data_IF_530083212210
#
_entry.id   IF_530083212210
#
_cell.length_a   1.000
_cell.length_b   1.000
_cell.length_c   1.000
_cell.angle_alpha   90.00
_cell.angle_beta   90.00
_cell.angle_gamma   90.00
#
_symmetry.space_group_name_H-M   'P 1'
#
loop_
_entity.id
_entity.type
_entity.pdbx_description
1 polymer ?
2 water ?
#
# COMPACT_ATOMS: atom_id res chain seq x y z
N UNK A 49 -28.00 -1.73 -42.17
CA UNK A 49 -27.06 -2.55 -41.33
C UNK A 49 -25.75 -1.87 -40.90
N UNK A 50 -25.75 -0.54 -40.90
CA UNK A 50 -24.93 0.25 -39.97
C UNK A 50 -25.26 -0.24 -38.54
N UNK A 51 -26.54 -0.54 -38.31
CA UNK A 51 -27.05 -1.07 -37.04
C UNK A 51 -26.46 -2.42 -36.66
N UNK A 52 -26.63 -3.41 -37.54
CA UNK A 52 -26.03 -4.73 -37.36
C UNK A 52 -24.54 -4.64 -37.00
N UNK A 53 -23.80 -3.86 -37.80
CA UNK A 53 -22.37 -3.59 -37.59
C UNK A 53 -22.09 -3.06 -36.17
N UNK A 54 -22.75 -1.98 -35.77
CA UNK A 54 -22.56 -1.39 -34.45
C UNK A 54 -22.94 -2.41 -33.33
N UNK A 55 -24.04 -3.13 -33.53
CA UNK A 55 -24.49 -4.14 -32.56
C UNK A 55 -23.46 -5.25 -32.34
N UNK A 56 -22.87 -5.79 -33.42
CA UNK A 56 -21.82 -6.80 -33.28
C UNK A 56 -20.62 -6.30 -32.45
N UNK A 57 -20.17 -5.09 -32.73
CA UNK A 57 -19.07 -4.43 -32.01
C UNK A 57 -19.37 -4.24 -30.54
N UNK A 58 -20.61 -3.87 -30.22
CA UNK A 58 -21.01 -3.61 -28.83
C UNK A 58 -20.99 -4.93 -28.06
N UNK A 59 -21.61 -5.98 -28.63
CA UNK A 59 -21.62 -7.31 -28.03
C UNK A 59 -20.21 -7.85 -27.76
N UNK A 60 -19.31 -7.62 -28.72
CA UNK A 60 -17.90 -7.96 -28.56
C UNK A 60 -17.21 -7.13 -27.47
N UNK A 61 -17.54 -5.85 -27.36
CA UNK A 61 -16.97 -5.05 -26.28
C UNK A 61 -17.45 -5.50 -24.88
N UNK A 62 -18.73 -5.90 -24.76
CA UNK A 62 -19.28 -6.49 -23.51
C UNK A 62 -18.55 -7.81 -23.13
N UNK A 63 -18.46 -8.74 -24.08
CA UNK A 63 -17.72 -10.00 -23.92
C UNK A 63 -16.27 -9.80 -23.48
N UNK A 64 -15.53 -8.97 -24.20
CA UNK A 64 -14.13 -8.70 -23.84
C UNK A 64 -13.93 -7.88 -22.56
N UNK A 65 -14.79 -6.91 -22.28
CA UNK A 65 -14.77 -6.17 -21.00
C UNK A 65 -14.99 -7.11 -19.82
N UNK A 66 -15.88 -8.06 -19.97
CA UNK A 66 -16.20 -8.98 -18.91
C UNK A 66 -14.99 -9.84 -18.52
N UNK A 67 -14.22 -10.27 -19.51
CA UNK A 67 -13.03 -11.11 -19.30
C UNK A 67 -11.96 -10.31 -18.60
N UNK A 68 -11.86 -9.03 -18.96
CA UNK A 68 -10.89 -8.15 -18.31
C UNK A 68 -11.24 -7.95 -16.83
N UNK A 69 -12.53 -7.74 -16.57
CA UNK A 69 -13.04 -7.48 -15.23
C UNK A 69 -12.91 -8.75 -14.37
N UNK A 70 -13.27 -9.90 -14.95
CA UNK A 70 -13.19 -11.18 -14.27
C UNK A 70 -11.79 -11.55 -13.79
N UNK A 71 -10.78 -10.91 -14.36
CA UNK A 71 -9.40 -11.04 -13.88
C UNK A 71 -9.14 -10.41 -12.51
N UNK A 72 -9.93 -9.40 -12.12
CA UNK A 72 -9.63 -8.62 -10.90
C UNK A 72 -10.79 -8.69 -9.92
N UNK A 73 -11.98 -9.00 -10.43
CA UNK A 73 -13.21 -8.99 -9.66
C UNK A 73 -13.22 -9.89 -8.42
N UNK A 74 -12.80 -11.17 -8.56
CA UNK A 74 -12.68 -12.07 -7.40
C UNK A 74 -11.68 -11.53 -6.36
N UNK A 75 -10.57 -10.97 -6.84
CA UNK A 75 -9.56 -10.41 -5.98
C UNK A 75 -10.06 -9.23 -5.19
N UNK A 76 -10.82 -8.36 -5.85
CA UNK A 76 -11.31 -7.12 -5.24
C UNK A 76 -12.28 -7.46 -4.12
N UNK A 77 -13.12 -8.47 -4.36
CA UNK A 77 -14.09 -8.90 -3.38
C UNK A 77 -13.33 -9.43 -2.14
N UNK A 78 -12.27 -10.21 -2.35
CA UNK A 78 -11.46 -10.72 -1.24
C UNK A 78 -10.76 -9.60 -0.47
N UNK A 79 -10.17 -8.67 -1.20
CA UNK A 79 -9.52 -7.51 -0.60
C UNK A 79 -10.50 -6.65 0.19
N UNK A 80 -11.69 -6.37 -0.38
CA UNK A 80 -12.71 -5.62 0.36
C UNK A 80 -13.06 -6.30 1.70
N UNK A 81 -13.24 -7.62 1.68
CA UNK A 81 -13.54 -8.37 2.90
C UNK A 81 -12.39 -8.30 3.94
N UNK A 82 -11.15 -8.46 3.44
CA UNK A 82 -9.93 -8.42 4.24
C UNK A 82 -9.80 -7.04 4.87
N UNK A 83 -9.98 -5.97 4.07
CA UNK A 83 -9.92 -4.60 4.58
C UNK A 83 -10.94 -4.40 5.70
N UNK A 84 -12.18 -4.83 5.49
CA UNK A 84 -13.22 -4.72 6.53
C UNK A 84 -12.80 -5.48 7.81
N UNK A 85 -12.23 -6.68 7.63
CA UNK A 85 -11.77 -7.47 8.77
C UNK A 85 -10.63 -6.79 9.57
N UNK A 86 -9.68 -6.16 8.87
CA UNK A 86 -8.62 -5.38 9.52
C UNK A 86 -9.17 -4.19 10.32
N UNK A 87 -10.12 -3.46 9.71
CA UNK A 87 -10.77 -2.32 10.35
C UNK A 87 -11.48 -2.72 11.64
N UNK A 88 -12.00 -3.94 11.69
CA UNK A 88 -12.73 -4.42 12.88
C UNK A 88 -11.79 -4.90 14.00
N UNK A 89 -10.50 -5.08 13.71
CA UNK A 89 -9.56 -5.63 14.71
C UNK A 89 -9.38 -4.70 15.91
N UNK A 90 -9.15 -5.29 17.09
CA UNK A 90 -8.86 -4.48 18.24
C UNK A 90 -7.34 -4.22 18.23
N UNK A 91 -6.93 -2.96 18.20
CA UNK A 91 -5.50 -2.65 18.26
C UNK A 91 -5.01 -3.01 19.68
N UNK A 92 -3.84 -3.63 19.82
CA UNK A 92 -3.36 -3.80 21.20
C UNK A 92 -2.99 -2.44 21.87
N UNK A 93 -3.05 -2.38 23.20
CA UNK A 93 -2.74 -1.14 23.92
C UNK A 93 -1.36 -0.61 23.61
N UNK A 94 -0.37 -1.48 23.36
CA UNK A 94 1.01 -1.01 23.03
C UNK A 94 1.21 -0.57 21.58
N UNK A 95 0.16 -0.71 20.78
CA UNK A 95 0.22 -0.32 19.37
C UNK A 95 1.40 -0.98 18.63
N UNK A 96 1.67 -2.24 19.00
CA UNK A 96 2.75 -3.02 18.39
C UNK A 96 4.12 -2.37 18.52
N UNK A 97 4.31 -1.55 19.56
CA UNK A 97 5.52 -0.75 19.75
C UNK A 97 5.59 0.64 19.07
N UNK A 98 4.57 1.01 18.29
CA UNK A 98 4.50 2.28 17.59
C UNK A 98 3.80 3.25 18.54
N UNK A 99 4.54 3.66 19.57
CA UNK A 99 4.00 4.54 20.59
C UNK A 99 5.08 5.51 21.05
N UNK A 100 4.68 6.45 21.89
CA UNK A 100 5.59 7.54 22.32
C UNK A 100 6.71 7.09 23.28
N UNK A 101 6.55 5.94 23.95
CA UNK A 101 7.65 5.38 24.75
C UNK A 101 8.87 4.93 23.91
N UNK A 102 8.65 4.59 22.63
CA UNK A 102 9.70 4.03 21.78
C UNK A 102 10.10 4.96 20.62
N UNK A 103 9.20 5.85 20.26
CA UNK A 103 9.46 6.84 19.22
C UNK A 103 9.09 8.20 19.81
N UNK A 104 10.09 9.06 20.02
CA UNK A 104 9.83 10.36 20.66
C UNK A 104 8.92 11.28 19.83
N UNK A 105 7.89 11.83 20.48
CA UNK A 105 6.99 12.82 19.89
C UNK A 105 7.77 14.03 19.34
N UNK A 106 7.27 14.63 18.27
CA UNK A 106 7.78 15.92 17.74
C UNK A 106 9.21 15.89 17.19
N UNK A 107 9.61 14.75 16.66
CA UNK A 107 10.86 14.68 15.93
C UNK A 107 10.60 14.64 14.43
N UNK A 108 9.47 14.08 14.04
CA UNK A 108 9.13 13.98 12.62
C UNK A 108 7.60 13.99 12.46
N UNK A 109 7.10 14.73 11.47
CA UNK A 109 5.67 14.88 11.25
C UNK A 109 4.96 13.56 10.98
N UNK A 110 5.59 12.71 10.22
CA UNK A 110 4.99 11.41 9.82
C UNK A 110 4.95 10.45 11.00
N UNK A 111 6.01 10.47 11.81
CA UNK A 111 5.95 9.77 13.12
C UNK A 111 4.80 10.28 13.96
N UNK A 112 4.63 11.61 14.01
CA UNK A 112 3.57 12.16 14.88
C UNK A 112 2.18 11.81 14.37
N UNK A 113 1.99 11.81 13.07
CA UNK A 113 0.69 11.38 12.50
C UNK A 113 0.38 9.96 12.99
N UNK A 114 1.38 9.08 12.93
CA UNK A 114 1.19 7.68 13.39
C UNK A 114 0.86 7.62 14.87
N UNK A 115 1.54 8.45 15.68
CA UNK A 115 1.33 8.43 17.12
C UNK A 115 -0.06 8.92 17.48
N UNK A 116 -0.58 9.81 16.64
CA UNK A 116 -1.82 10.49 16.96
C UNK A 116 -3.06 9.80 16.41
N UNK A 117 -2.92 9.06 15.33
CA UNK A 117 -4.13 8.65 14.61
C UNK A 117 -4.21 7.12 14.42
N UNK A 118 -5.16 6.47 15.09
CA UNK A 118 -5.27 5.02 14.99
C UNK A 118 -5.67 4.51 13.59
N UNK A 119 -6.32 5.35 12.80
CA UNK A 119 -6.73 4.97 11.45
C UNK A 119 -5.52 4.94 10.52
N UNK A 120 -4.54 5.83 10.72
CA UNK A 120 -3.30 5.79 9.92
C UNK A 120 -2.45 4.62 10.37
N UNK A 121 -2.44 4.33 11.68
CA UNK A 121 -1.75 3.10 12.14
C UNK A 121 -2.44 1.85 11.55
N UNK A 122 -3.78 1.83 11.51
CA UNK A 122 -4.47 0.66 10.89
C UNK A 122 -4.05 0.50 9.41
N UNK A 123 -4.05 1.60 8.64
CA UNK A 123 -3.54 1.55 7.26
C UNK A 123 -2.14 0.99 7.19
N UNK A 124 -1.25 1.47 8.05
CA UNK A 124 0.10 0.96 8.01
C UNK A 124 0.15 -0.58 8.32
N UNK A 125 -0.65 -1.02 9.31
CA UNK A 125 -0.69 -2.45 9.66
C UNK A 125 -1.20 -3.27 8.45
N UNK A 126 -2.27 -2.79 7.81
CA UNK A 126 -2.84 -3.42 6.62
C UNK A 126 -1.88 -3.37 5.44
N UNK A 127 -1.03 -2.35 5.34
CA UNK A 127 0.01 -2.32 4.28
C UNK A 127 0.99 -3.52 4.36
N UNK A 128 1.04 -4.18 5.51
CA UNK A 128 1.90 -5.33 5.76
C UNK A 128 1.06 -6.59 6.01
N UNK A 129 -0.14 -6.58 5.45
CA UNK A 129 -1.09 -7.68 5.53
C UNK A 129 -1.49 -7.98 6.99
N UNK A 130 -1.44 -6.94 7.84
CA UNK A 130 -1.69 -7.09 9.28
C UNK A 130 -0.98 -8.31 9.87
N UNK A 131 0.27 -8.50 9.47
CA UNK A 131 1.14 -9.55 10.02
C UNK A 131 1.73 -8.95 11.33
N UNK A 132 1.11 -9.32 12.45
CA UNK A 132 1.44 -8.81 13.75
C UNK A 132 2.88 -8.98 14.15
N UNK A 133 3.42 -10.17 13.93
CA UNK A 133 4.83 -10.42 14.26
C UNK A 133 5.76 -9.53 13.45
N UNK A 134 5.42 -9.36 12.18
CA UNK A 134 6.25 -8.53 11.30
C UNK A 134 6.17 -7.04 11.68
N UNK A 135 4.97 -6.58 12.01
CA UNK A 135 4.73 -5.20 12.42
C UNK A 135 5.53 -4.91 13.71
N UNK A 136 5.36 -5.77 14.71
CA UNK A 136 6.09 -5.62 15.96
C UNK A 136 7.60 -5.66 15.72
N UNK A 137 8.08 -6.64 14.93
CA UNK A 137 9.51 -6.74 14.64
C UNK A 137 10.09 -5.47 13.94
N UNK A 138 9.41 -5.01 12.88
CA UNK A 138 9.78 -3.75 12.23
C UNK A 138 9.82 -2.59 13.24
N UNK A 139 8.78 -2.48 14.07
CA UNK A 139 8.70 -1.35 15.00
C UNK A 139 9.87 -1.37 15.98
N UNK A 140 10.21 -2.57 16.46
CA UNK A 140 11.35 -2.77 17.37
C UNK A 140 12.65 -2.35 16.65
N UNK A 141 12.82 -2.83 15.43
CA UNK A 141 14.02 -2.52 14.63
C UNK A 141 14.16 -1.00 14.45
N UNK A 142 13.07 -0.34 14.06
CA UNK A 142 13.08 1.11 13.84
C UNK A 142 13.39 1.93 15.11
N UNK A 143 12.76 1.59 16.22
CA UNK A 143 12.99 2.23 17.53
C UNK A 143 14.41 2.10 18.08
N UNK A 144 15.26 1.28 17.48
CA UNK A 144 16.64 1.31 17.91
C UNK A 144 17.59 1.99 16.92
N UNK A 145 17.09 2.50 15.79
CA UNK A 145 17.96 3.26 14.89
C UNK A 145 18.34 4.59 15.57
N UNK A 146 19.45 5.16 15.13
CA UNK A 146 20.04 6.33 15.78
C UNK A 146 20.77 7.03 14.66
N UNK A 147 21.12 8.31 14.86
CA UNK A 147 22.00 9.05 13.95
C UNK A 147 22.55 10.32 14.64
N UNK A 148 23.53 10.99 14.01
CA UNK A 148 24.13 12.23 14.56
C UNK A 148 23.27 13.46 14.28
N UNK A 149 22.73 13.52 13.07
CA UNK A 149 21.93 14.63 12.56
C UNK A 149 20.40 14.43 12.69
N UNK A 150 19.99 13.38 13.42
CA UNK A 150 18.57 13.02 13.62
C UNK A 150 17.82 12.58 12.38
N UNK A 151 18.54 12.37 11.29
CA UNK A 151 17.91 12.01 10.05
C UNK A 151 17.15 10.67 10.13
N UNK A 152 17.57 9.81 11.08
CA UNK A 152 16.92 8.51 11.27
C UNK A 152 15.45 8.71 11.54
N UNK A 153 15.08 9.80 12.24
CA UNK A 153 13.66 10.13 12.44
C UNK A 153 12.94 10.43 11.13
N UNK A 154 13.60 11.10 10.20
CA UNK A 154 12.99 11.38 8.92
C UNK A 154 12.82 10.08 8.14
N UNK A 155 13.81 9.21 8.22
CA UNK A 155 13.71 7.94 7.54
C UNK A 155 12.56 7.11 8.13
N UNK A 156 12.46 7.06 9.45
CA UNK A 156 11.37 6.32 10.13
C UNK A 156 10.03 6.84 9.60
N UNK A 157 9.83 8.17 9.71
CA UNK A 157 8.67 8.82 9.12
C UNK A 157 8.35 8.44 7.68
N UNK A 158 9.36 8.41 6.80
CA UNK A 158 9.10 8.12 5.40
C UNK A 158 8.71 6.65 5.19
N UNK A 159 9.24 5.78 6.05
CA UNK A 159 8.79 4.39 6.08
C UNK A 159 7.30 4.29 6.48
N UNK A 160 6.91 4.88 7.59
CA UNK A 160 5.51 4.89 8.00
C UNK A 160 4.65 5.51 6.87
N UNK A 161 5.05 6.71 6.41
CA UNK A 161 4.32 7.36 5.32
C UNK A 161 4.14 6.51 4.09
N UNK A 162 5.24 5.93 3.60
CA UNK A 162 5.16 5.10 2.42
C UNK A 162 4.11 4.00 2.62
N UNK A 163 4.09 3.40 3.81
CA UNK A 163 3.17 2.29 4.04
C UNK A 163 1.73 2.74 4.10
N UNK A 164 1.44 3.80 4.87
CA UNK A 164 0.02 4.14 4.92
C UNK A 164 -0.52 4.76 3.64
N UNK A 165 0.34 5.41 2.86
CA UNK A 165 -0.09 6.02 1.60
C UNK A 165 -0.32 4.98 0.52
N UNK A 166 0.59 4.00 0.42
CA UNK A 166 0.35 2.90 -0.51
C UNK A 166 -0.98 2.19 -0.17
N UNK A 167 -1.16 1.79 1.09
CA UNK A 167 -2.39 1.10 1.48
C UNK A 167 -3.62 1.99 1.27
N UNK A 168 -3.52 3.29 1.58
CA UNK A 168 -4.63 4.19 1.29
C UNK A 168 -5.04 4.24 -0.20
N UNK A 169 -4.05 4.34 -1.10
CA UNK A 169 -4.29 4.33 -2.54
C UNK A 169 -4.90 3.00 -2.94
N UNK A 170 -4.35 1.91 -2.39
CA UNK A 170 -4.85 0.56 -2.69
C UNK A 170 -6.32 0.44 -2.28
N UNK A 171 -6.65 0.85 -1.05
CA UNK A 171 -8.00 0.66 -0.55
C UNK A 171 -9.01 1.55 -1.30
N UNK A 172 -8.59 2.75 -1.67
CA UNK A 172 -9.43 3.65 -2.49
C UNK A 172 -9.79 3.00 -3.82
N UNK A 173 -8.80 2.44 -4.50
CA UNK A 173 -9.04 1.69 -5.72
C UNK A 173 -10.00 0.53 -5.46
N UNK A 174 -9.75 -0.27 -4.41
CA UNK A 174 -10.67 -1.32 -4.04
C UNK A 174 -12.08 -0.76 -3.81
N UNK A 175 -12.20 0.33 -3.04
CA UNK A 175 -13.53 0.91 -2.73
C UNK A 175 -14.24 1.52 -3.94
N UNK A 176 -13.48 1.96 -4.93
CA UNK A 176 -14.05 2.56 -6.15
C UNK A 176 -14.53 1.47 -7.11
N UNK A 177 -13.81 0.35 -7.13
CA UNK A 177 -14.15 -0.73 -8.07
C UNK A 177 -15.17 -1.71 -7.53
N UNK A 178 -16.33 -1.17 -7.10
CA UNK A 178 -17.42 -1.99 -6.60
C UNK A 178 -17.98 -2.86 -7.71
N UNK A 179 -18.76 -3.87 -7.34
CA UNK A 179 -19.48 -4.67 -8.33
C UNK A 179 -20.31 -3.81 -9.30
N UNK A 180 -21.07 -2.86 -8.79
CA UNK A 180 -21.85 -1.92 -9.63
C UNK A 180 -20.95 -1.16 -10.57
N UNK A 181 -19.81 -0.67 -10.09
CA UNK A 181 -18.88 0.03 -10.93
C UNK A 181 -18.29 -0.90 -11.99
N UNK A 182 -18.05 -2.14 -11.61
CA UNK A 182 -17.49 -3.12 -12.53
C UNK A 182 -18.48 -3.39 -13.65
N UNK A 183 -19.75 -3.57 -13.28
CA UNK A 183 -20.81 -3.71 -14.27
C UNK A 183 -20.95 -2.48 -15.16
N UNK A 184 -20.89 -1.29 -14.55
CA UNK A 184 -20.88 -0.05 -15.31
C UNK A 184 -19.75 -0.08 -16.36
N UNK A 185 -18.57 -0.56 -15.96
CA UNK A 185 -17.43 -0.60 -16.87
C UNK A 185 -17.68 -1.56 -18.00
N UNK A 186 -18.23 -2.73 -17.67
CA UNK A 186 -18.43 -3.75 -18.68
C UNK A 186 -19.35 -3.20 -19.76
N UNK A 187 -20.44 -2.55 -19.31
CA UNK A 187 -21.55 -2.22 -20.21
C UNK A 187 -21.49 -0.85 -20.87
N UNK A 188 -20.63 0.05 -20.39
CA UNK A 188 -20.65 1.40 -20.90
C UNK A 188 -19.32 1.92 -21.41
N UNK A 189 -18.27 1.13 -21.32
CA UNK A 189 -16.93 1.66 -21.65
C UNK A 189 -16.31 0.92 -22.83
N UNK A 190 -15.46 1.62 -23.60
CA UNK A 190 -14.67 0.93 -24.62
C UNK A 190 -13.67 -0.04 -23.97
N UNK A 191 -13.39 -1.14 -24.66
CA UNK A 191 -12.47 -2.18 -24.17
C UNK A 191 -11.08 -1.65 -23.84
N UNK A 192 -10.61 -0.68 -24.61
CA UNK A 192 -9.31 -0.06 -24.36
C UNK A 192 -9.21 0.61 -22.97
N UNK A 193 -10.28 1.29 -22.55
CA UNK A 193 -10.33 1.91 -21.22
C UNK A 193 -10.40 0.87 -20.10
N UNK A 194 -11.20 -0.15 -20.32
CA UNK A 194 -11.42 -1.18 -19.31
C UNK A 194 -10.10 -1.92 -19.06
N UNK A 195 -9.39 -2.21 -20.15
CA UNK A 195 -8.05 -2.78 -20.09
C UNK A 195 -7.06 -1.89 -19.32
N UNK A 196 -7.03 -0.59 -19.63
CA UNK A 196 -6.16 0.31 -18.89
C UNK A 196 -6.43 0.24 -17.37
N UNK A 197 -7.71 0.28 -16.99
CA UNK A 197 -8.11 0.21 -15.59
C UNK A 197 -7.72 -1.11 -14.94
N UNK A 198 -8.05 -2.23 -15.57
CA UNK A 198 -7.72 -3.53 -15.03
C UNK A 198 -6.20 -3.69 -14.81
N UNK A 199 -5.43 -3.29 -15.81
CA UNK A 199 -3.98 -3.37 -15.72
C UNK A 199 -3.39 -2.35 -14.73
N UNK A 200 -4.03 -1.19 -14.59
CA UNK A 200 -3.56 -0.25 -13.58
C UNK A 200 -3.87 -0.82 -12.19
N UNK A 201 -4.98 -1.56 -12.07
CA UNK A 201 -5.28 -2.19 -10.78
C UNK A 201 -4.22 -3.25 -10.42
N UNK A 202 -3.91 -4.15 -11.37
CA UNK A 202 -2.83 -5.13 -11.21
C UNK A 202 -1.49 -4.47 -10.89
N UNK A 203 -1.21 -3.34 -11.52
CA UNK A 203 -0.02 -2.51 -11.18
C UNK A 203 0.01 -2.06 -9.72
N UNK A 204 -1.15 -1.67 -9.21
CA UNK A 204 -1.29 -1.19 -7.84
C UNK A 204 -1.09 -2.37 -6.87
N UNK A 205 -1.62 -3.53 -7.23
CA UNK A 205 -1.38 -4.73 -6.45
C UNK A 205 0.10 -4.98 -6.31
N UNK A 206 0.85 -4.81 -7.41
CA UNK A 206 2.28 -5.09 -7.43
C UNK A 206 3.10 -4.08 -6.63
N UNK A 207 2.78 -2.79 -6.76
CA UNK A 207 3.38 -1.75 -5.91
C UNK A 207 3.32 -2.11 -4.44
N UNK A 208 2.17 -2.66 -4.04
CA UNK A 208 1.90 -2.98 -2.66
C UNK A 208 2.83 -4.13 -2.27
N UNK A 209 2.89 -5.14 -3.15
CA UNK A 209 3.78 -6.26 -2.93
C UNK A 209 5.26 -5.87 -2.93
N UNK A 210 5.66 -4.92 -3.78
CA UNK A 210 7.05 -4.47 -3.77
C UNK A 210 7.37 -3.74 -2.46
N UNK A 211 6.38 -3.05 -1.92
CA UNK A 211 6.53 -2.36 -0.62
C UNK A 211 6.75 -3.38 0.48
N UNK A 212 5.95 -4.45 0.47
CA UNK A 212 6.12 -5.52 1.48
C UNK A 212 7.52 -6.12 1.40
N UNK A 213 8.03 -6.29 0.18
CA UNK A 213 9.36 -6.88 -0.04
C UNK A 213 10.45 -5.97 0.50
N UNK A 214 10.28 -4.65 0.34
CA UNK A 214 11.21 -3.66 0.97
C UNK A 214 11.30 -3.88 2.48
N UNK A 215 10.15 -3.91 3.15
CA UNK A 215 10.11 -4.17 4.58
C UNK A 215 10.77 -5.51 4.91
N UNK A 216 10.49 -6.55 4.12
CA UNK A 216 11.12 -7.84 4.36
C UNK A 216 12.65 -7.78 4.25
N UNK A 217 13.14 -7.03 3.27
CA UNK A 217 14.55 -6.81 3.10
C UNK A 217 15.19 -6.00 4.23
N UNK A 218 14.49 -4.96 4.69
CA UNK A 218 14.95 -4.18 5.86
C UNK A 218 15.09 -5.06 7.12
N UNK A 219 14.08 -5.88 7.39
CA UNK A 219 14.12 -6.82 8.50
C UNK A 219 15.28 -7.83 8.31
N UNK A 220 15.45 -8.28 7.07
CA UNK A 220 16.54 -9.18 6.65
C UNK A 220 17.92 -8.62 6.95
N UNK A 221 18.15 -7.33 6.72
CA UNK A 221 19.45 -6.72 7.09
C UNK A 221 19.74 -6.90 8.57
N UNK A 222 18.72 -6.63 9.37
CA UNK A 222 18.81 -6.73 10.82
C UNK A 222 19.09 -8.19 11.21
N UNK A 223 18.33 -9.12 10.63
CA UNK A 223 18.50 -10.58 10.89
C UNK A 223 19.88 -11.11 10.45
N UNK A 224 20.37 -10.70 9.30
CA UNK A 224 21.75 -10.98 8.85
C UNK A 224 22.82 -10.26 9.68
N UNK A 225 22.43 -9.26 10.46
CA UNK A 225 23.38 -8.42 11.18
C UNK A 225 24.33 -7.63 10.26
N UNK A 226 23.83 -7.22 9.10
CA UNK A 226 24.62 -6.42 8.13
C UNK A 226 25.45 -5.32 8.85
N UNK A 227 26.78 -5.40 8.71
CA UNK A 227 27.69 -4.40 9.28
C UNK A 227 27.70 -4.33 10.80
N UNK A 228 27.17 -5.36 11.44
CA UNK A 228 26.98 -5.35 12.90
C UNK A 228 25.92 -4.37 13.37
N UNK A 229 24.89 -4.16 12.55
CA UNK A 229 23.79 -3.22 12.89
C UNK A 229 23.02 -3.59 14.15
N UNK A 230 23.03 -4.88 14.50
CA UNK A 230 22.38 -5.34 15.74
C UNK A 230 22.93 -4.68 16.99
N UNK A 231 24.21 -4.31 16.96
CA UNK A 231 24.91 -3.75 18.13
C UNK A 231 25.02 -2.21 18.06
N UNK A 232 24.68 -1.65 16.90
CA UNK A 232 24.91 -0.23 16.69
C UNK A 232 23.74 0.36 15.91
N UNK A 233 22.98 1.23 16.59
CA UNK A 233 21.79 1.85 16.05
C UNK A 233 22.11 2.86 14.95
N UNK A 234 23.33 3.42 15.00
CA UNK A 234 23.79 4.29 13.92
C UNK A 234 24.10 3.51 12.65
N UNK A 235 24.79 2.38 12.80
CA UNK A 235 25.05 1.51 11.66
C UNK A 235 23.72 1.04 11.06
N UNK A 236 22.76 0.75 11.93
CA UNK A 236 21.45 0.27 11.48
C UNK A 236 20.72 1.34 10.67
N UNK A 237 20.68 2.57 11.18
CA UNK A 237 20.09 3.69 10.42
C UNK A 237 20.70 3.85 9.04
N UNK A 238 22.01 3.69 8.96
CA UNK A 238 22.74 3.88 7.72
C UNK A 238 22.53 2.71 6.77
N UNK A 239 22.45 1.51 7.34
CA UNK A 239 22.12 0.34 6.56
C UNK A 239 20.77 0.54 5.89
N UNK A 240 19.80 1.04 6.64
CA UNK A 240 18.45 1.19 6.13
C UNK A 240 18.39 2.36 5.13
N UNK A 241 18.96 3.52 5.49
CA UNK A 241 19.03 4.68 4.59
C UNK A 241 19.63 4.34 3.23
N UNK A 242 20.85 3.79 3.22
CA UNK A 242 21.58 3.55 1.99
C UNK A 242 20.93 2.44 1.20
N UNK A 243 20.58 1.33 1.87
CA UNK A 243 19.91 0.24 1.16
C UNK A 243 18.54 0.63 0.58
N UNK A 244 17.77 1.46 1.27
CA UNK A 244 16.30 1.44 1.06
C UNK A 244 15.57 2.76 0.92
N UNK A 245 16.19 3.89 1.28
CA UNK A 245 15.44 5.16 1.21
C UNK A 245 14.94 5.50 -0.21
N UNK A 246 15.81 5.30 -1.19
CA UNK A 246 15.47 5.55 -2.60
C UNK A 246 14.43 4.59 -3.11
N UNK A 247 14.23 3.49 -2.40
CA UNK A 247 13.30 2.46 -2.81
C UNK A 247 11.87 2.83 -2.43
N UNK A 248 11.75 3.74 -1.48
CA UNK A 248 10.46 4.11 -0.90
C UNK A 248 9.78 5.00 -1.90
N UNK A 249 8.52 4.70 -2.21
CA UNK A 249 7.86 5.39 -3.32
C UNK A 249 6.36 5.17 -3.23
N UNK A 250 5.66 6.01 -2.49
CA UNK A 250 4.19 5.93 -2.52
C UNK A 250 3.57 6.82 -3.63
N UNK A 251 4.39 7.70 -4.22
CA UNK A 251 4.00 8.53 -5.38
C UNK A 251 3.48 7.72 -6.54
N UNK A 252 4.24 6.70 -6.93
CA UNK A 252 3.83 5.80 -7.98
C UNK A 252 2.42 5.22 -7.76
N UNK A 253 2.15 4.76 -6.54
CA UNK A 253 0.82 4.27 -6.15
C UNK A 253 -0.27 5.36 -6.30
N UNK A 254 -0.07 6.24 -5.88
CA UNK A 254 -1.00 7.38 -6.00
C UNK A 254 -1.05 7.92 -7.43
N UNK A 255 -0.26 7.91 -8.17
CA UNK A 255 -0.46 8.17 -9.59
C UNK A 255 -1.26 7.07 -10.28
N UNK A 256 -0.93 5.80 -10.02
CA UNK A 256 -1.71 4.70 -10.57
C UNK A 256 -3.18 4.85 -10.18
N UNK A 257 -3.43 5.29 -8.94
CA UNK A 257 -4.81 5.50 -8.47
C UNK A 257 -5.53 6.55 -9.30
N UNK A 258 -4.87 7.70 -9.45
CA UNK A 258 -5.38 8.83 -10.22
C UNK A 258 -5.73 8.41 -11.67
N UNK A 259 -4.93 7.53 -12.26
CA UNK A 259 -5.21 7.00 -13.60
C UNK A 259 -6.35 6.02 -13.65
N UNK A 260 -6.71 5.43 -12.49
CA UNK A 260 -7.93 4.59 -12.39
C UNK A 260 -9.13 5.51 -12.17
N UNK A 261 -8.95 6.55 -11.36
CA UNK A 261 -10.03 7.48 -11.05
C UNK A 261 -10.50 8.31 -12.25
N UNK A 262 -9.57 8.84 -13.04
CA UNK A 262 -9.93 9.83 -14.07
C UNK A 262 -10.83 9.32 -15.22
N UNK A 263 -10.64 8.09 -15.72
CA UNK A 263 -11.64 7.56 -16.66
C UNK A 263 -13.02 7.33 -16.05
N UNK A 264 -13.07 7.11 -14.74
CA UNK A 264 -14.31 6.73 -14.09
C UNK A 264 -15.28 7.89 -13.88
N UNK A 265 -14.76 9.11 -13.80
CA UNK A 265 -15.63 10.28 -13.60
C UNK A 265 -16.52 10.56 -14.80
N UNK A 266 -16.16 10.03 -15.98
CA UNK A 266 -17.05 9.93 -17.14
C UNK A 266 -18.41 9.35 -16.76
#
# INVERSE_FOLDING_TARGET
>A
GAMGNNTEAISELQSSPIKLGKIKVLQKTEKIVSTQNLQNLQQSQFFKNEKEKIIKKIAQEFDENEKLINKIGPNIEMFAQTINTDIQKIEPNDQFGINKTLFTEKKDNNIDFMLKDNRLRRLFYSSLNYDENKIKKLATILAQTSSSNDYHYTLIGLIFWTGFKIQEAFESAVNILTKDEQKRLIFNFRTKTVKEIQENFEKLMQERNSWIKIVDNIIGEYDKNTGGCKADGKILGEVIRVGYEHELDSNKSMQILNNIETPLKTCCDHIHY
#
